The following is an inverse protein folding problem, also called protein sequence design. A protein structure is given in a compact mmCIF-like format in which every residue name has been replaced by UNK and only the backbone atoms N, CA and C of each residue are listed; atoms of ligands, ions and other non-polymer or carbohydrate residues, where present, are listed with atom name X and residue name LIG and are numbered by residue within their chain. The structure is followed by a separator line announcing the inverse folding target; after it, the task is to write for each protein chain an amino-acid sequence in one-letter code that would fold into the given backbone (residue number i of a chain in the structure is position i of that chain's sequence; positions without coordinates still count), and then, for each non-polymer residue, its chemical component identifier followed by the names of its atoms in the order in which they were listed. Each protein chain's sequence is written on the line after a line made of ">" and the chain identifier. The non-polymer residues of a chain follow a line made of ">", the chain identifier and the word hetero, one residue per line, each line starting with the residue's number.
data_IF_923815654002
#
_entry.id   IF_923815654002
#
_cell.length_a   1.000
_cell.length_b   1.000
_cell.length_c   1.000
_cell.angle_alpha   90.00
_cell.angle_beta   90.00
_cell.angle_gamma   90.00
#
_symmetry.space_group_name_H-M   'P 1'
#
loop_
_entity.id
_entity.type
_entity.pdbx_description
1 polymer ?
#
# COMPACT_ATOMS: atom_id res chain seq x y z
N UNK A 1 5.05 -9.74 0.54
CA UNK A 1 4.38 -10.28 1.63
C UNK A 1 4.03 -11.12 2.26
N UNK A 2 4.49 -10.88 3.67
CA UNK A 2 4.48 -11.93 4.66
C UNK A 2 3.50 -11.97 5.73
N UNK A 3 2.14 -12.93 5.59
CA UNK A 3 1.10 -13.44 6.07
C UNK A 3 1.27 -12.87 7.48
N UNK A 4 2.00 -13.20 8.43
CA UNK A 4 2.67 -12.62 9.77
C UNK A 4 2.78 -11.59 9.87
N UNK A 5 3.61 -10.69 8.95
CA UNK A 5 3.59 -9.92 9.16
C UNK A 5 2.58 -8.78 9.40
N UNK A 6 1.67 -9.49 7.97
CA UNK A 6 0.22 -8.67 8.34
C UNK A 6 -0.52 -8.46 9.03
N UNK A 7 -0.69 -9.88 9.91
CA UNK A 7 -1.29 -10.13 11.18
C UNK A 7 -0.88 -9.36 12.17
N UNK A 8 0.66 -9.07 12.46
CA UNK A 8 0.86 -8.31 13.39
C UNK A 8 0.63 -6.63 12.83
N UNK A 9 0.67 -6.05 11.60
CA UNK A 9 -0.25 -4.97 11.24
C UNK A 9 -1.81 -4.50 12.10
N UNK A 10 -2.18 -5.85 11.63
CA UNK A 10 -3.32 -5.91 12.67
C UNK A 10 -4.09 -5.47 13.59
N UNK A 11 -2.90 -6.32 14.74
CA UNK A 11 -2.69 -6.18 16.43
C UNK A 11 -2.46 -4.85 16.63
N UNK A 12 -1.55 -4.30 15.58
CA UNK A 12 -0.89 -3.04 16.11
C UNK A 12 -2.15 -1.70 15.98
N UNK A 13 -3.08 -2.01 14.75
CA UNK A 13 -3.93 -1.16 14.13
C UNK A 13 -5.27 -1.47 15.57
N UNK A 14 -5.33 -2.72 16.31
CA UNK A 14 -6.28 -3.16 16.93
C UNK A 14 -7.61 -3.34 16.74
N UNK A 15 -7.29 -4.49 15.13
CA UNK A 15 -8.55 -4.63 14.47
C UNK A 15 -8.28 -6.50 14.41
N UNK A 16 -9.64 -6.75 13.93
CA UNK A 16 -9.51 -8.42 14.36
C UNK A 16 -8.60 -8.77 12.93
N UNK A 17 -8.04 -10.01 12.82
CA UNK A 17 -7.47 -10.44 11.50
C UNK A 17 -7.91 -10.56 10.48
N UNK A 18 -7.88 -9.97 9.15
CA UNK A 18 -8.64 -9.89 8.12
C UNK A 18 -7.86 -10.92 6.70
N UNK A 19 -7.68 -12.25 7.15
CA UNK A 19 -7.10 -13.05 6.22
C UNK A 19 -7.82 -12.76 4.55
N UNK A 20 -8.83 -12.39 4.35
CA UNK A 20 -9.71 -12.22 3.40
C UNK A 20 -9.28 -11.02 2.82
N UNK A 21 -8.94 -9.86 3.24
CA UNK A 21 -8.35 -8.94 2.68
C UNK A 21 -6.88 -9.14 2.03
N UNK A 22 -6.18 -9.74 3.14
CA UNK A 22 -4.72 -10.45 2.90
C UNK A 22 -4.77 -11.27 1.18
N UNK A 23 -5.20 -11.83 0.99
CA UNK A 23 -5.44 -12.83 0.33
C UNK A 23 -5.84 -12.43 -1.20
N UNK A 24 -6.81 -11.02 -1.01
CA UNK A 24 -7.32 -10.14 -2.05
C UNK A 24 -6.09 -9.41 -2.65
N UNK A 25 -5.44 -8.32 -1.72
CA UNK A 25 -4.14 -7.81 -1.74
C UNK A 25 -2.94 -8.95 -2.66
N UNK A 26 -2.45 -9.64 -1.74
CA UNK A 26 -1.91 -11.12 -2.83
C UNK A 26 -1.93 -11.21 -4.04
N UNK A 27 -3.63 -11.84 -4.55
CA UNK A 27 -3.94 -11.77 -5.90
C UNK A 27 -3.78 -11.41 -6.90
N UNK A 28 -4.03 -9.67 -6.11
CA UNK A 28 -3.64 -8.54 -7.19
C UNK A 28 -2.35 -8.27 -7.32
N UNK A 29 -1.46 -8.36 -6.21
CA UNK A 29 0.33 -8.40 -6.47
C UNK A 29 0.78 -9.36 -7.07
N UNK A 30 -0.08 -10.57 -7.62
CA UNK A 30 0.50 -12.12 -8.26
C UNK A 30 -0.16 -11.62 -9.32
N UNK A 31 -0.61 -10.45 -10.52
CA UNK A 31 -1.47 -10.48 -11.46
C UNK A 31 -0.25 -10.95 -12.29
N UNK A 32 -0.42 -11.65 -13.24
CA UNK A 32 0.85 -11.94 -14.27
C UNK A 32 1.72 -10.73 -15.17
N UNK A 33 0.55 -9.67 -15.77
CA UNK A 33 0.82 -8.46 -16.01
C UNK A 33 1.55 -7.57 -15.54
N UNK A 34 1.60 -7.30 -13.97
CA UNK A 34 2.28 -6.69 -12.86
C UNK A 34 3.72 -7.16 -13.73
N UNK A 35 4.91 -6.40 -14.02
CA UNK A 35 6.40 -6.17 -13.90
C UNK A 35 6.70 -5.83 -12.71
N UNK A 36 6.65 -4.73 -12.21
CA UNK A 36 7.44 -4.02 -11.27
C UNK A 36 6.45 -3.78 -10.07
N UNK A 37 5.16 -3.83 -10.12
CA UNK A 37 4.44 -3.53 -8.68
C UNK A 37 3.94 -4.86 -8.15
N UNK A 38 4.82 -6.07 -8.05
CA UNK A 38 4.19 -7.24 -7.92
C UNK A 38 5.06 -7.82 -6.21
N UNK A 39 4.92 -8.53 -5.47
CA UNK A 39 5.29 -9.15 -4.45
C UNK A 39 6.70 -8.78 -3.90
N UNK A 40 7.46 -8.39 -5.06
CA UNK A 40 8.63 -8.54 -4.66
C UNK A 40 9.09 -6.60 -4.35
N UNK A 41 7.99 -6.08 -5.26
CA UNK A 41 8.21 -4.19 -4.53
C UNK A 41 7.63 -4.26 -3.16
N UNK A 42 6.45 -4.56 -2.84
CA UNK A 42 5.98 -4.48 -1.56
C UNK A 42 6.79 -5.27 -0.76
N UNK A 43 7.59 -6.17 -0.74
CA UNK A 43 8.73 -6.48 0.15
C UNK A 43 9.59 -5.40 0.45
N UNK A 44 10.25 -5.05 -0.89
CA UNK A 44 11.48 -4.15 -0.65
C UNK A 44 10.67 -2.95 0.33
N UNK A 45 9.32 -2.43 -0.02
CA UNK A 45 9.21 -1.02 0.48
C UNK A 45 9.66 -1.58 2.47
N UNK A 46 8.62 -2.71 2.34
CA UNK A 46 8.29 -3.08 3.56
C UNK A 46 9.95 -3.26 4.41
N UNK A 47 10.88 -3.75 3.90
CA UNK A 47 12.35 -4.05 4.40
C UNK A 47 12.84 -2.18 4.09
N UNK A 48 13.07 -1.31 3.20
CA UNK A 48 13.40 0.07 3.80
C UNK A 48 12.73 0.80 4.62
N UNK A 49 11.21 0.35 5.14
CA UNK A 49 10.53 1.02 6.15
C UNK A 49 11.15 0.48 8.01
N UNK A 50 11.79 -1.10 7.58
CA UNK A 50 12.06 -1.34 8.62
C UNK A 50 13.61 -0.58 9.38
N UNK A 51 14.19 -0.11 8.09
CA UNK A 51 15.32 0.48 7.75
C UNK A 51 15.14 1.81 8.63
N UNK A 52 14.47 2.47 8.74
CA UNK A 52 14.13 3.61 8.88
C UNK A 52 13.10 3.66 10.23
N UNK A 53 12.80 2.56 10.44
CA UNK A 53 11.62 2.64 11.52
C UNK A 53 11.62 3.61 12.42
N UNK A 54 13.07 3.67 12.85
CA UNK A 54 12.76 4.66 14.38
C UNK A 54 13.07 6.12 14.44
N UNK A 55 12.84 6.58 13.16
CA UNK A 55 13.01 8.29 12.65
C UNK A 55 11.15 8.20 11.69
N UNK A 56 10.21 7.04 12.07
CA UNK A 56 8.74 7.59 11.34
C UNK A 56 7.63 7.28 12.18
N UNK A 57 7.43 8.43 12.69
CA UNK A 57 6.78 8.68 14.12
C UNK A 57 5.18 7.98 14.14
N UNK A 58 4.62 7.64 12.57
CA UNK A 58 3.35 6.81 12.44
C UNK A 58 4.36 5.46 11.49
N UNK A 59 5.10 5.14 12.14
CA UNK A 59 5.29 3.62 11.64
C UNK A 59 4.27 2.50 11.08
N UNK A 60 2.94 2.44 11.82
CA UNK A 60 2.10 1.41 11.33
C UNK A 60 0.75 1.92 10.16
N UNK A 61 0.53 3.34 10.46
CA UNK A 61 -0.30 3.74 9.38
C UNK A 61 0.79 4.14 7.93
N UNK A 62 2.15 3.99 8.43
CA UNK A 62 2.78 3.91 6.84
C UNK A 62 3.13 2.53 6.40
N UNK A 63 2.96 1.89 7.29
CA UNK A 63 2.94 0.39 6.61
C UNK A 63 1.92 -0.40 6.03
N UNK A 64 0.54 0.43 6.50
CA UNK A 64 -0.74 0.26 6.48
C UNK A 64 -0.95 0.64 4.72
N UNK A 65 -0.07 2.23 4.89
CA UNK A 65 -0.37 2.33 3.24
C UNK A 65 0.83 1.82 2.02
N UNK A 66 1.53 1.29 2.72
CA UNK A 66 2.73 0.40 1.73
C UNK A 66 1.71 -0.81 1.56
N UNK A 67 1.00 -1.54 1.78
CA UNK A 67 0.31 -2.63 1.75
C UNK A 67 -0.76 -2.41 0.61
N UNK A 68 -1.74 -1.29 0.75
CA UNK A 68 -2.43 -0.69 -0.26
C UNK A 68 -2.35 0.27 -1.68
N UNK A 69 -0.77 0.73 -1.13
CA UNK A 69 -0.54 2.06 -2.51
C UNK A 69 -1.32 1.37 -3.69
N UNK A 70 -0.44 0.12 -4.45
CA UNK A 70 -0.58 -0.04 -5.44
C UNK A 70 -1.68 -1.41 -5.54
N UNK A 71 -2.34 -1.26 -4.70
CA UNK A 71 -2.91 -2.44 -4.50
C UNK A 71 -4.19 -2.52 -5.55
N UNK A 72 -4.62 -1.21 -6.79
CA UNK A 72 -5.42 -1.26 -8.01
C UNK A 72 -4.50 -0.71 -8.65
N UNK A 73 -4.33 -1.20 -9.75
CA UNK A 73 -3.66 -1.00 -10.93
C UNK A 73 -4.26 -1.06 -12.43
N UNK A 74 -4.87 0.31 -12.92
CA UNK A 74 -5.37 -0.58 -14.42
C UNK A 74 -4.71 0.67 -15.08
N UNK A 75 -3.30 -0.08 -16.05
CA UNK A 75 -2.70 0.60 -16.94
C UNK A 75 -3.48 1.87 -17.35
N UNK A 76 -2.46 3.19 -17.49
CA UNK A 76 -3.10 4.68 -18.18
C UNK A 76 -4.37 5.21 -17.07
N UNK A 77 -4.78 4.43 -16.32
CA UNK A 77 -5.69 5.37 -15.63
C UNK A 77 -4.96 5.90 -14.58
N UNK A 78 -5.47 7.40 -14.11
CA UNK A 78 -4.35 8.34 -13.10
C UNK A 78 -5.35 8.39 -12.19
N UNK A 79 -5.88 7.59 -12.10
CA UNK A 79 -6.60 7.58 -10.47
C UNK A 79 -6.92 6.07 -9.88
N UNK A 80 -5.87 5.15 -10.33
CA UNK A 80 -5.22 3.91 -9.43
C UNK A 80 -5.21 4.71 -7.72
N UNK A 81 -4.15 5.25 -7.73
CA UNK A 81 -3.47 5.59 -6.59
C UNK A 81 -4.70 6.04 -5.45
N UNK A 82 -5.86 6.98 -6.14
CA UNK A 82 -6.67 7.28 -5.26
C UNK A 82 -7.70 6.13 -4.95
N UNK A 83 -8.02 5.38 -5.92
CA UNK A 83 -8.89 4.22 -5.82
C UNK A 83 -7.99 3.09 -4.82
N UNK A 84 -6.63 2.90 -4.62
CA UNK A 84 -5.79 2.13 -3.88
C UNK A 84 -5.99 2.94 -2.25
N UNK A 85 -6.46 4.55 -2.02
CA UNK A 85 -6.47 5.27 -1.05
C UNK A 85 -7.70 4.82 -0.12
N UNK A 86 -8.71 4.85 -1.01
CA UNK A 86 -10.04 4.86 -0.81
C UNK A 86 -10.30 3.06 -0.42
N UNK A 87 -10.05 2.40 -0.96
CA UNK A 87 -10.15 0.59 -0.59
C UNK A 87 -9.26 0.73 1.01
N UNK A 88 -7.84 1.09 1.13
CA UNK A 88 -7.38 1.20 2.28
C UNK A 88 -8.29 1.88 3.78
N UNK A 89 -8.57 2.91 2.87
CA UNK A 89 -9.65 3.62 4.51
C UNK A 89 -10.94 3.18 4.26
N UNK A 90 -11.60 2.81 3.64
CA UNK A 90 -13.06 1.91 3.55
C UNK A 90 -12.60 0.70 4.50
N UNK A 91 -11.48 0.28 4.26
CA UNK A 91 -11.48 -1.38 4.75
C UNK A 91 -10.93 -1.04 6.21
N UNK A 92 -10.15 -0.17 6.32
CA UNK A 92 -9.48 0.05 7.96
C UNK A 92 -11.21 0.79 8.93
N UNK A 93 -11.62 1.48 8.04
CA UNK A 93 -12.95 1.97 8.88
C UNK A 93 -13.60 0.69 9.19
N UNK A 94 -14.13 -0.04 7.92
CA UNK A 94 -14.70 -1.27 8.09
C UNK A 94 -14.37 -2.12 9.34
N UNK A 95 -13.19 -2.19 9.50
CA UNK A 95 -12.55 -3.07 10.62
C UNK A 95 -12.54 -2.23 12.02
N UNK A 96 -13.45 -0.71 11.89
CA UNK A 96 -13.55 -0.38 13.41
C UNK A 96 -12.18 0.58 13.88
N UNK A 97 -11.24 0.91 13.04
CA UNK A 97 -9.92 2.14 12.95
C UNK A 97 -10.66 3.25 12.99
N UNK A 98 -9.83 3.81 14.07
CA UNK A 98 -10.29 5.53 14.35
C UNK A 98 -10.12 6.00 12.85
N UNK A 99 -11.15 7.19 12.58
CA UNK A 99 -11.23 7.79 11.06
C UNK A 99 -9.97 8.49 10.76
N UNK A 100 -9.41 9.08 12.03
CA UNK A 100 -8.38 10.20 11.83
C UNK A 100 -6.90 8.70 11.54
N UNK A 101 -6.89 7.86 11.56
CA UNK A 101 -5.91 6.90 11.44
C UNK A 101 -6.02 6.52 9.89
N UNK A 102 -7.45 5.94 9.62
CA UNK A 102 -7.75 5.63 8.47
C UNK A 102 -7.40 6.59 7.23
N UNK A 103 -7.44 8.47 7.29
CA UNK A 103 -7.53 9.61 7.12
C UNK A 103 -5.67 9.32 6.90
N UNK A 104 -5.12 9.48 8.01
CA UNK A 104 -4.04 9.00 7.98
C UNK A 104 -2.97 8.16 6.89
N UNK A 105 -3.49 6.83 6.64
CA UNK A 105 -3.15 5.73 5.99
C UNK A 105 -3.39 6.39 4.53
N UNK A 106 -5.09 6.53 4.42
CA UNK A 106 -4.92 7.35 2.76
C UNK A 106 -4.14 8.50 2.62
N UNK A 107 -3.65 9.60 3.57
CA UNK A 107 -2.79 10.54 2.63
C UNK A 107 -1.55 9.97 2.69
N UNK A 108 -1.05 9.08 3.24
CA UNK A 108 0.25 8.57 3.06
C UNK A 108 0.05 7.85 1.76
N UNK A 109 -0.99 7.04 0.99
CA UNK A 109 -1.03 6.30 -0.55
C UNK A 109 -0.79 7.98 -1.30
N UNK A 110 -1.91 8.70 -1.37
CA UNK A 110 -2.09 9.79 -1.73
C UNK A 110 -1.07 10.74 -1.93
N UNK A 111 0.21 10.35 -1.29
CA UNK A 111 1.33 11.13 -1.20
C UNK A 111 2.23 10.43 -2.47
N UNK A 112 2.02 8.55 -2.40
CA UNK A 112 2.93 8.40 -3.72
C UNK A 112 2.24 8.81 -5.18
N UNK A 113 1.17 9.12 -5.29
CA UNK A 113 0.92 9.97 -6.36
C UNK A 113 2.05 10.91 -6.85
N UNK A 114 2.40 11.50 -5.95
CA UNK A 114 3.41 12.52 -6.20
C UNK A 114 4.60 12.06 -6.65
N UNK A 115 5.05 10.98 -6.41
CA UNK A 115 6.31 10.21 -6.41
C UNK A 115 7.09 10.02 -8.16
N UNK A 116 6.46 10.73 -8.56
CA UNK A 116 6.81 10.88 -10.51
C UNK A 116 8.38 10.40 -10.49
N UNK A 117 8.69 9.51 -11.63
CA UNK A 117 9.69 9.49 -11.97
C UNK A 117 9.79 10.23 -13.39
N UNK A 118 10.24 11.18 -13.56
CA UNK A 118 10.82 12.29 -14.64
C UNK A 118 9.69 12.37 -15.97
N UNK A 119 9.66 13.42 -16.20
CA UNK A 119 9.06 13.97 -17.26
C UNK A 119 10.15 14.35 -18.36
N UNK A 120 10.79 13.20 -19.36
CA UNK A 120 11.24 13.50 -20.23
C UNK A 120 11.09 12.12 -21.63
N UNK A 121 10.65 12.60 -22.42
CA UNK A 121 10.25 12.24 -23.64
C UNK A 121 10.78 10.86 -24.36
N UNK A 122 11.36 10.42 -23.69
CA UNK A 122 11.60 8.70 -23.47
C UNK A 122 10.88 7.98 -22.89
N UNK A 123 9.90 8.84 -22.46
CA UNK A 123 8.36 8.29 -21.57
C UNK A 123 8.05 6.40 -22.21
N UNK A 124 8.42 5.47 -22.74
CA UNK A 124 8.19 4.33 -23.18
C UNK A 124 9.36 3.30 -22.42
N UNK A 125 9.56 2.66 -21.27
CA UNK A 125 9.27 1.37 -21.25
C UNK A 125 9.53 0.76 -19.96
N UNK A 126 9.21 1.67 -18.35
CA UNK A 126 9.43 1.29 -17.22
C UNK A 126 9.26 2.64 -16.22
N UNK A 127 7.85 3.11 -15.58
CA UNK A 127 7.67 4.04 -15.49
C UNK A 127 7.45 2.92 -14.05
N UNK A 128 8.15 3.18 -12.61
CA UNK A 128 7.93 2.25 -11.59
C UNK A 128 7.73 0.21 -11.79
#
# INVERSE_FOLDING_TARGET
>A
MNQSRWLGLMELLGVAPSLETYNKLKLVYSEPHRHYHTIIHINDCLTKLDSVIKLVENAVEVEAAIWFHDAIYKPYASDNELKSANWAKSFFESMGVNKTRADKVYGHIMATLHNEPAKSSDSRLIAD
#
